data_IF_675107721067
#
_entry.id   IF_675107721067
#
_cell.length_a   1.000
_cell.length_b   1.000
_cell.length_c   1.000
_cell.angle_alpha   90.00
_cell.angle_beta   90.00
_cell.angle_gamma   90.00
#
_symmetry.space_group_name_H-M   'P 1'
#
loop_
_entity.id
_entity.type
_entity.pdbx_description
1 polymer ?
#
# COMPACT_ATOMS: atom_id res chain seq x y z
N UNK A 1 -24.89 -58.83 33.71
CA UNK A 1 -24.94 -57.68 32.52
C UNK A 1 -24.01 -56.49 33.14
N UNK A 2 -22.58 -56.69 32.49
CA UNK A 2 -21.52 -55.50 33.86
C UNK A 2 -20.92 -55.15 32.33
N UNK A 3 -21.08 -53.79 32.06
CA UNK A 3 -20.56 -52.91 30.87
C UNK A 3 -19.18 -53.03 31.59
N UNK A 4 -18.51 -53.00 30.81
CA UNK A 4 -16.94 -52.27 31.20
C UNK A 4 -16.82 -51.27 30.23
N UNK A 5 -17.20 -50.14 31.30
CA UNK A 5 -16.47 -48.52 30.18
C UNK A 5 -15.22 -48.49 30.19
N UNK A 6 -14.99 -48.36 28.82
CA UNK A 6 -13.62 -48.30 27.74
C UNK A 6 -13.33 -46.85 28.06
N UNK A 7 -12.31 -46.40 28.98
CA UNK A 7 -11.84 -45.12 29.34
C UNK A 7 -11.58 -44.26 28.07
N UNK A 8 -12.22 -43.32 27.70
CA UNK A 8 -11.25 -42.60 26.30
C UNK A 8 -9.60 -42.08 27.17
N UNK A 9 -8.90 -42.30 26.73
CA UNK A 9 -7.81 -41.99 26.88
C UNK A 9 -7.88 -40.16 26.13
N UNK A 10 -7.05 -39.27 26.99
CA UNK A 10 -7.40 -37.79 26.63
C UNK A 10 -6.58 -37.61 25.79
N UNK A 11 -6.72 -37.14 24.45
CA UNK A 11 -5.67 -37.25 23.78
C UNK A 11 -4.83 -35.57 24.34
N UNK A 12 -3.72 -35.87 24.77
CA UNK A 12 -3.08 -34.69 24.79
C UNK A 12 -2.75 -33.88 23.95
N UNK A 13 -3.57 -32.47 23.67
CA UNK A 13 -2.77 -31.68 22.37
C UNK A 13 -1.58 -31.09 23.15
N UNK A 14 -0.33 -31.65 22.40
CA UNK A 14 0.92 -31.33 22.28
C UNK A 14 1.05 -29.68 21.86
N UNK A 15 0.22 -28.17 22.37
CA UNK A 15 0.76 -27.42 22.05
C UNK A 15 1.97 -27.37 21.34
N UNK A 16 2.63 -27.36 20.52
CA UNK A 16 4.20 -27.19 20.14
C UNK A 16 3.79 -25.59 20.26
N UNK A 17 4.81 -24.96 21.06
CA UNK A 17 5.40 -23.95 21.70
C UNK A 17 5.95 -23.26 20.20
N UNK A 18 5.27 -22.44 19.69
CA UNK A 18 6.23 -21.86 18.23
C UNK A 18 7.35 -21.48 18.83
N UNK A 19 8.43 -21.84 19.23
CA UNK A 19 9.79 -21.37 19.03
C UNK A 19 10.17 -20.12 18.61
N UNK A 20 9.97 -19.24 19.20
CA UNK A 20 10.52 -17.53 18.42
C UNK A 20 11.58 -18.33 17.40
N UNK A 21 11.77 -18.17 16.06
CA UNK A 21 13.07 -17.92 15.33
C UNK A 21 13.87 -16.64 15.45
N UNK A 22 15.14 -16.61 16.20
CA UNK A 22 15.54 -15.59 15.87
C UNK A 22 15.45 -14.25 14.20
N UNK A 23 15.85 -15.20 13.57
CA UNK A 23 15.76 -15.09 11.97
C UNK A 23 14.31 -14.47 11.51
N UNK A 24 13.07 -14.72 12.36
CA UNK A 24 12.01 -14.13 12.00
C UNK A 24 11.71 -12.61 12.73
N UNK A 25 12.39 -12.83 13.73
CA UNK A 25 11.80 -11.87 14.53
C UNK A 25 12.83 -10.82 13.50
N UNK A 26 14.14 -10.53 13.42
CA UNK A 26 14.92 -10.10 12.35
C UNK A 26 14.67 -9.72 11.43
N UNK A 27 13.97 -10.78 10.43
CA UNK A 27 13.35 -10.35 9.31
C UNK A 27 11.93 -9.57 9.57
N UNK A 28 11.22 -9.40 10.64
CA UNK A 28 9.86 -8.81 11.04
C UNK A 28 10.46 -6.88 11.31
N UNK A 29 11.76 -7.01 11.99
CA UNK A 29 12.24 -5.89 12.09
C UNK A 29 12.92 -5.15 10.65
N UNK A 30 13.59 -5.71 9.86
CA UNK A 30 13.89 -5.25 8.96
C UNK A 30 12.52 -4.90 8.21
N UNK A 31 12.13 -5.32 7.76
CA UNK A 31 10.40 -5.18 6.80
C UNK A 31 9.41 -4.27 7.43
N UNK A 32 9.83 -4.15 9.16
CA UNK A 32 8.82 -3.00 9.83
C UNK A 32 10.06 -1.56 9.33
N UNK A 33 11.11 -1.78 9.77
CA UNK A 33 12.01 -0.90 9.08
C UNK A 33 12.08 0.30 7.69
N UNK A 34 12.03 -1.19 6.88
CA UNK A 34 11.64 -0.31 5.22
C UNK A 34 10.45 -0.26 5.48
N UNK A 35 9.33 -0.49 5.85
CA UNK A 35 8.17 0.37 5.37
C UNK A 35 7.94 1.75 5.69
N UNK A 36 8.65 2.06 7.23
CA UNK A 36 8.59 3.24 7.65
C UNK A 36 9.91 4.14 6.76
N UNK A 37 10.57 3.65 6.29
CA UNK A 37 11.89 4.46 5.59
C UNK A 37 10.86 4.76 4.32
N UNK A 38 10.14 3.84 3.65
CA UNK A 38 8.97 3.67 2.10
C UNK A 38 7.88 4.89 2.97
N UNK A 39 7.30 4.85 3.83
CA UNK A 39 5.84 5.82 4.37
C UNK A 39 6.76 6.92 4.83
N UNK A 40 7.77 7.43 5.33
CA UNK A 40 8.67 8.74 5.99
C UNK A 40 8.01 9.71 4.70
N UNK A 41 8.67 9.82 3.54
CA UNK A 41 8.34 10.73 2.60
C UNK A 41 7.02 10.62 1.85
N UNK A 42 6.36 9.49 2.41
CA UNK A 42 4.53 10.17 1.68
C UNK A 42 4.03 10.42 3.05
N UNK A 43 3.97 10.07 4.18
CA UNK A 43 3.64 11.04 5.08
C UNK A 43 4.28 12.64 5.29
N UNK A 44 5.37 12.92 4.86
CA UNK A 44 5.73 13.92 4.73
C UNK A 44 5.51 14.83 3.52
N UNK A 45 4.97 14.45 2.36
CA UNK A 45 4.62 14.51 0.89
C UNK A 45 3.34 15.00 1.41
N UNK A 46 2.00 14.02 2.12
CA UNK A 46 0.72 14.33 2.48
C UNK A 46 0.72 15.63 3.61
N UNK A 47 1.75 15.70 4.91
CA UNK A 47 2.01 16.58 5.65
C UNK A 47 2.14 18.19 5.03
N UNK A 48 2.89 18.29 4.01
CA UNK A 48 2.77 19.64 3.21
C UNK A 48 1.89 19.67 2.11
N UNK A 49 1.55 18.88 1.41
CA UNK A 49 -0.23 18.89 0.85
C UNK A 49 -1.38 19.54 1.62
N UNK A 50 -1.50 19.27 3.25
CA UNK A 50 -2.19 19.47 3.75
C UNK A 50 -2.11 21.08 4.59
N UNK A 51 -0.57 21.70 3.97
CA UNK A 51 -0.21 22.83 4.98
C UNK A 51 -0.26 23.77 3.45
N UNK A 52 -1.07 25.40 3.92
CA UNK A 52 -1.66 25.99 2.59
C UNK A 52 0.02 26.95 2.16
N UNK A 53 0.00 26.51 1.05
CA UNK A 53 1.09 27.10 -0.27
C UNK A 53 1.82 28.64 0.32
N UNK A 54 0.42 29.88 0.92
CA UNK A 54 0.54 30.50 1.29
C UNK A 54 1.67 31.09 2.59
N UNK A 55 1.31 29.98 3.67
CA UNK A 55 2.18 29.70 4.67
C UNK A 55 3.17 29.63 4.74
N UNK A 56 3.95 28.95 3.18
CA UNK A 56 5.27 28.22 3.00
C UNK A 56 6.28 29.48 2.60
N UNK A 57 5.00 30.75 1.83
CA UNK A 57 6.04 31.15 1.20
C UNK A 57 6.33 32.48 2.55
N UNK A 58 5.14 32.75 3.18
CA UNK A 58 5.60 34.24 4.35
C UNK A 58 6.25 33.59 5.20
N UNK A 59 5.81 32.36 5.99
CA UNK A 59 6.62 32.43 7.65
C UNK A 59 7.32 31.23 7.67
N UNK A 60 8.40 31.01 6.46
CA UNK A 60 9.28 29.68 6.71
C UNK A 60 8.91 28.43 7.59
N UNK A 61 10.14 27.76 6.71
CA UNK A 61 10.20 26.11 6.83
C UNK A 61 9.58 25.58 8.46
N UNK A 62 9.79 26.65 9.73
CA UNK A 62 9.54 26.05 11.02
C UNK A 62 9.00 26.85 12.00
N UNK A 63 7.76 27.34 11.56
CA UNK A 63 6.63 27.99 12.01
C UNK A 63 5.02 26.74 12.68
N UNK A 64 4.63 26.80 13.88
CA UNK A 64 4.12 26.10 14.06
C UNK A 64 2.15 26.12 13.40
N UNK A 65 1.86 25.15 12.68
CA UNK A 65 0.48 25.65 12.15
C UNK A 65 -0.73 26.45 13.33
N UNK A 66 -0.39 27.94 13.47
CA UNK A 66 -1.74 28.59 14.32
C UNK A 66 -2.69 28.84 13.73
N UNK A 67 -3.12 28.00 11.67
CA UNK A 67 -4.25 28.74 10.93
C UNK A 67 -5.20 26.93 10.90
N UNK A 68 -4.68 25.71 11.78
CA UNK A 68 -5.57 25.12 10.91
C UNK A 68 -5.46 24.09 9.66
N UNK A 69 -5.62 23.17 9.41
CA UNK A 69 -5.43 22.42 7.89
C UNK A 69 -6.56 23.23 7.15
N UNK A 70 -5.99 23.11 6.01
CA UNK A 70 -6.54 23.57 4.69
C UNK A 70 -6.76 22.77 3.50
N UNK A 71 -7.90 22.82 3.27
CA UNK A 71 -8.24 22.17 1.70
C UNK A 71 -8.18 23.27 0.94
N UNK A 72 -7.28 24.52 0.83
CA UNK A 72 -7.61 25.58 -0.18
C UNK A 72 -6.48 25.06 -1.16
N UNK A 73 -5.53 24.19 -0.79
CA UNK A 73 -4.41 23.71 -2.07
C UNK A 73 -4.91 22.82 -3.22
N UNK A 74 -5.97 21.72 -1.97
CA UNK A 74 -6.49 20.97 -3.02
C UNK A 74 -7.43 21.83 -4.15
N UNK A 75 -8.36 22.57 -3.86
CA UNK A 75 -9.22 23.82 -4.82
C UNK A 75 -8.69 24.45 -5.47
N UNK A 76 -7.42 25.04 -4.90
CA UNK A 76 -6.57 25.88 -6.09
C UNK A 76 -5.75 24.91 -7.13
N UNK A 77 -5.34 23.75 -6.56
CA UNK A 77 -4.94 22.97 -7.64
C UNK A 77 -5.74 22.88 -8.63
N UNK A 78 -6.89 22.02 -8.35
CA UNK A 78 -7.95 21.65 -9.63
C UNK A 78 -8.48 22.97 -10.17
N UNK A 79 -8.30 23.91 -9.69
CA UNK A 79 -8.90 25.09 -10.64
C UNK A 79 -7.51 25.91 -11.18
N UNK A 80 -6.56 26.22 -11.14
CA UNK A 80 -5.41 26.64 -11.50
C UNK A 80 -4.54 26.14 -12.24
N UNK A 81 -4.72 24.46 -11.79
CA UNK A 81 -3.39 23.98 -12.57
C UNK A 81 -3.56 22.94 -13.29
N UNK A 82 -4.77 23.13 -14.31
CA UNK A 82 -5.57 22.34 -15.56
C UNK A 82 -5.00 20.82 -14.99
N UNK A 83 -5.95 20.50 -13.87
CA UNK A 83 -5.13 19.07 -13.35
C UNK A 83 -6.03 18.12 -13.95
N UNK A 84 -7.83 18.66 -14.38
CA UNK A 84 -8.53 17.55 -14.91
C UNK A 84 -7.93 17.66 -16.29
N UNK A 85 -7.76 18.78 -17.17
CA UNK A 85 -7.14 18.40 -18.59
C UNK A 85 -5.59 17.31 -18.59
N UNK A 86 -4.63 17.44 -17.98
CA UNK A 86 -3.57 16.62 -17.58
C UNK A 86 -4.28 15.76 -17.47
N UNK A 87 -5.01 14.81 -16.67
CA UNK A 87 -5.25 13.86 -15.97
C UNK A 87 -6.45 13.18 -17.42
N UNK A 88 -7.25 14.04 -17.66
CA UNK A 88 -8.05 13.26 -19.07
C UNK A 88 -6.94 12.80 -20.34
N UNK A 89 -5.71 13.44 -20.53
CA UNK A 89 -4.85 12.97 -21.94
C UNK A 89 -4.70 11.80 -21.16
N UNK A 90 -3.73 11.73 -19.97
CA UNK A 90 -3.05 10.54 -19.48
C UNK A 90 -4.10 9.23 -19.61
N UNK A 91 -5.65 9.72 -19.13
CA UNK A 91 -6.26 8.81 -19.12
C UNK A 91 -6.54 8.18 -20.78
N UNK A 92 -6.50 8.95 -22.01
CA UNK A 92 -7.19 8.65 -23.21
C UNK A 92 -5.76 7.84 -23.24
N UNK A 93 -4.57 8.17 -23.30
CA UNK A 93 -3.51 7.43 -23.48
C UNK A 93 -3.12 5.79 -23.03
N UNK A 94 -3.56 5.85 -21.38
CA UNK A 94 -3.13 4.77 -20.98
C UNK A 94 -4.48 4.10 -21.26
N UNK A 95 -5.77 3.93 -21.14
CA UNK A 95 -6.80 2.81 -21.14
C UNK A 95 -6.67 2.25 -22.34
N UNK A 96 -6.64 2.74 -23.70
CA UNK A 96 -6.12 1.99 -24.75
C UNK A 96 -5.08 1.40 -24.88
N UNK A 97 -3.70 1.89 -24.15
CA UNK A 97 -2.57 0.99 -23.88
C UNK A 97 -2.55 -0.10 -23.14
N UNK A 98 -2.92 0.30 -21.80
CA UNK A 98 -3.18 -0.97 -21.15
C UNK A 98 -3.99 -1.82 -21.57
N UNK A 99 -5.55 -1.86 -22.40
CA UNK A 99 -6.25 -2.92 -22.68
C UNK A 99 -5.23 -3.76 -24.23
N UNK A 100 -4.92 -3.04 -25.01
CA UNK A 100 -3.50 -3.78 -26.42
C UNK A 100 -3.02 -4.47 -25.39
N UNK A 101 -2.10 -4.11 -24.35
CA UNK A 101 -0.94 -4.84 -23.53
C UNK A 101 -1.86 -6.14 -23.27
N UNK A 102 -2.94 -5.92 -22.18
CA UNK A 102 -3.44 -6.98 -21.87
C UNK A 102 -4.24 -8.14 -23.10
N UNK A 103 -4.54 -7.62 -23.73
CA UNK A 103 -5.19 -8.43 -25.06
C UNK A 103 -4.10 -9.14 -25.24
N UNK A 104 -3.01 -8.24 -26.10
CA UNK A 104 -1.94 -9.10 -26.87
C UNK A 104 -0.73 -9.95 -25.48
N UNK A 105 -0.79 -9.60 -24.55
CA UNK A 105 -0.65 -10.67 -22.99
C UNK A 105 -1.02 -11.62 -23.07
N UNK A 106 -2.30 -11.81 -23.00
CA UNK A 106 -3.18 -12.83 -23.18
C UNK A 106 -3.29 -14.05 -24.39
N UNK A 107 -2.90 -13.22 -25.29
CA UNK A 107 -2.53 -14.37 -26.52
C UNK A 107 -1.59 -15.03 -26.55
N UNK A 108 -0.57 -14.03 -25.73
CA UNK A 108 0.81 -14.74 -26.21
C UNK A 108 1.06 -15.78 -24.56
N UNK A 109 0.11 -15.26 -23.75
CA UNK A 109 0.49 -16.36 -22.13
C UNK A 109 -0.32 -17.68 -23.29
N UNK A 110 -1.62 -17.66 -23.74
CA UNK A 110 -2.36 -18.84 -23.90
C UNK A 110 -1.44 -19.30 -25.20
N UNK A 111 -0.53 -18.93 -26.12
CA UNK A 111 0.62 -19.62 -26.68
C UNK A 111 1.85 -20.50 -26.00
N UNK A 112 2.17 -19.86 -25.35
CA UNK A 112 3.14 -20.06 -24.16
C UNK A 112 2.33 -21.69 -23.06
N UNK A 113 1.54 -21.21 -22.47
CA UNK A 113 0.48 -22.85 -21.79
C UNK A 113 0.49 -23.84 -22.61
N UNK A 114 -0.02 -23.45 -23.98
CA UNK A 114 -0.43 -24.46 -25.37
C UNK A 114 0.45 -25.26 -25.70
N UNK A 115 1.41 -24.77 -25.98
CA UNK A 115 2.40 -25.18 -27.06
C UNK A 115 3.91 -25.05 -26.18
N UNK A 116 3.99 -26.57 -25.29
CA UNK A 116 4.95 -27.17 -25.19
C UNK A 116 6.03 -28.03 -26.06
N UNK A 117 6.85 -27.27 -26.48
CA UNK A 117 8.03 -27.73 -27.21
C UNK A 117 9.30 -28.12 -26.00
#
# INVERSE_FOLDING_TARGET
>A
MSAVAVAATPARSVRKRRRIRPARVALHAFLITMVVVWLFPLAWATYISLRPLSDTIQHGYVSLPSNGLSLVNYQSAWTQADLPYYYLNTLVVVIPGVALTLLLASMVAFCCTQFSW
#
